data_IF_726967254561
#
_entry.id   IF_726967254561
#
_cell.length_a   1.000
_cell.length_b   1.000
_cell.length_c   1.000
_cell.angle_alpha   90.00
_cell.angle_beta   90.00
_cell.angle_gamma   90.00
#
_symmetry.space_group_name_H-M   'P 1'
#
loop_
_entity.id
_entity.type
_entity.pdbx_description
1 polymer ?
#
# COMPACT_ATOMS: atom_id res chain seq x y z
N UNK A 1 -17.02 40.54 2.48
CA UNK A 1 -17.83 39.48 2.72
C UNK A 1 -17.23 38.47 1.37
N UNK A 2 -17.02 38.58 0.72
CA UNK A 2 -16.80 36.83 -0.78
C UNK A 2 -15.38 36.35 -0.13
N UNK A 3 -14.62 37.55 0.32
CA UNK A 3 -12.73 36.91 0.76
C UNK A 3 -13.04 36.02 2.20
N UNK A 4 -14.14 36.56 3.31
CA UNK A 4 -14.17 35.83 4.04
C UNK A 4 -15.23 35.08 4.50
N UNK A 5 -15.93 34.37 3.87
CA UNK A 5 -16.70 33.36 3.10
C UNK A 5 -15.85 32.40 2.37
N UNK A 6 -14.56 32.52 1.30
CA UNK A 6 -13.79 32.11 0.92
C UNK A 6 -12.66 31.18 2.32
N UNK A 7 -12.13 32.19 2.85
CA UNK A 7 -11.24 31.77 4.03
C UNK A 7 -12.06 30.78 5.18
N UNK A 8 -13.28 31.13 5.78
CA UNK A 8 -13.99 30.09 6.05
C UNK A 8 -14.60 28.32 5.20
N UNK A 9 -14.89 28.43 4.09
CA UNK A 9 -14.53 27.71 3.57
C UNK A 9 -13.47 26.74 3.43
N UNK A 10 -12.15 27.20 3.30
CA UNK A 10 -10.88 26.86 3.03
C UNK A 10 -10.63 26.23 4.33
N UNK A 11 -10.46 26.96 5.48
CA UNK A 11 -10.07 26.22 6.43
C UNK A 11 -11.41 24.05 7.11
N UNK A 12 -12.41 24.62 6.80
CA UNK A 12 -13.64 23.34 6.77
C UNK A 12 -12.59 22.36 5.76
N UNK A 13 -12.50 22.82 4.90
CA UNK A 13 -12.05 21.47 3.72
C UNK A 13 -10.58 21.20 4.46
N UNK A 14 -9.86 22.02 5.01
CA UNK A 14 -8.68 21.51 5.53
C UNK A 14 -8.91 20.57 7.07
N UNK A 15 -9.80 20.74 7.67
CA UNK A 15 -10.29 20.00 8.56
C UNK A 15 -10.65 18.68 7.77
N UNK A 16 -11.46 18.74 6.82
CA UNK A 16 -12.00 17.31 6.46
C UNK A 16 -10.49 16.36 6.16
N UNK A 17 -9.95 16.94 5.51
CA UNK A 17 -8.11 16.86 4.38
C UNK A 17 -7.69 15.91 5.60
N UNK A 18 -7.69 16.70 6.79
CA UNK A 18 -6.94 15.90 7.95
C UNK A 18 -7.48 15.06 8.80
N UNK A 19 -8.44 14.90 8.85
CA UNK A 19 -9.38 13.94 9.64
C UNK A 19 -9.34 12.82 8.11
N UNK A 20 -9.43 12.77 7.47
CA UNK A 20 -9.03 11.64 5.98
C UNK A 20 -7.78 11.56 5.92
N UNK A 21 -7.02 12.27 6.42
CA UNK A 21 -5.16 11.52 5.97
C UNK A 21 -5.33 11.11 7.45
N UNK A 22 -5.49 11.27 8.72
CA UNK A 22 -5.89 10.62 10.00
C UNK A 22 -6.33 8.92 9.51
N UNK A 23 -7.14 8.90 8.98
CA UNK A 23 -7.89 7.80 8.79
C UNK A 23 -7.53 6.89 7.75
N UNK A 24 -6.58 7.24 7.03
CA UNK A 24 -5.97 6.27 5.35
C UNK A 24 -4.85 5.96 6.25
N UNK A 25 -4.63 6.60 7.64
CA UNK A 25 -2.76 7.21 7.85
C UNK A 25 -1.69 7.48 6.97
N UNK A 26 -2.17 8.13 6.83
CA UNK A 26 -0.82 9.32 6.08
C UNK A 26 -0.17 9.88 7.13
N UNK A 27 0.88 9.96 6.70
CA UNK A 27 2.13 10.76 7.44
C UNK A 27 2.04 12.56 7.08
N UNK A 28 1.88 13.15 8.45
CA UNK A 28 2.61 12.86 10.02
C UNK A 28 1.49 12.33 10.67
N UNK A 29 -0.03 11.86 10.50
CA UNK A 29 -1.08 11.35 11.31
C UNK A 29 -1.09 10.26 11.02
N UNK A 30 -0.12 9.55 10.87
CA UNK A 30 0.03 7.68 10.81
C UNK A 30 0.26 6.91 12.57
N UNK A 31 0.85 7.64 13.08
CA UNK A 31 1.23 7.32 14.67
C UNK A 31 0.55 5.92 15.15
N UNK A 32 -0.24 5.51 14.69
CA UNK A 32 -1.38 5.15 15.57
C UNK A 32 -1.46 3.69 14.73
N UNK A 33 -1.03 3.45 13.51
CA UNK A 33 -1.32 2.14 12.99
C UNK A 33 -0.37 1.07 13.07
N UNK A 34 1.56 1.69 13.04
CA UNK A 34 2.10 0.77 13.73
C UNK A 34 1.67 -0.08 15.02
N UNK A 35 1.48 0.64 15.89
CA UNK A 35 1.07 0.17 17.48
C UNK A 35 -0.44 -0.68 17.12
N UNK A 36 -1.36 -0.17 16.18
CA UNK A 36 -2.37 -0.80 15.89
C UNK A 36 -2.20 -2.05 15.64
N UNK A 37 -1.63 -2.25 14.51
CA UNK A 37 -1.14 -3.51 13.78
C UNK A 37 -0.76 -5.06 14.36
N UNK A 38 0.29 -3.85 15.57
CA UNK A 38 1.28 -5.09 16.29
C UNK A 38 0.30 -5.45 17.33
N UNK A 39 -0.50 -4.80 18.04
CA UNK A 39 -0.96 -5.12 19.06
C UNK A 39 -2.49 -6.03 19.24
N UNK A 40 -3.10 -5.94 17.56
CA UNK A 40 -4.47 -6.47 17.20
C UNK A 40 -4.12 -7.56 16.73
N UNK A 41 -5.32 -9.14 16.43
CA UNK A 41 -5.23 -9.54 16.37
C UNK A 41 -4.72 -9.89 14.22
N UNK A 42 -4.26 -10.70 14.06
CA UNK A 42 -4.19 -10.72 11.87
C UNK A 42 -5.34 -11.07 11.08
N UNK A 43 -6.46 -11.28 11.80
CA UNK A 43 -7.74 -11.19 11.21
C UNK A 43 -8.04 -9.53 11.32
N UNK A 44 -8.22 -8.89 12.19
CA UNK A 44 -8.45 -7.83 12.87
C UNK A 44 -8.07 -6.61 11.54
N UNK A 45 -5.94 -6.98 11.84
CA UNK A 45 -5.11 -6.26 11.00
C UNK A 45 -5.84 -6.06 9.60
N UNK A 46 -6.17 -7.34 9.54
CA UNK A 46 -6.23 -7.60 7.52
C UNK A 46 -7.72 -6.73 7.10
N UNK A 47 -8.98 -6.59 7.90
CA UNK A 47 -9.61 -5.92 7.73
C UNK A 47 -9.78 -4.55 7.68
N UNK A 48 -8.23 -3.93 8.63
CA UNK A 48 -8.31 -2.35 8.83
C UNK A 48 -7.01 -1.88 7.57
N UNK A 49 -6.53 -2.85 7.63
CA UNK A 49 -5.42 -3.17 6.26
C UNK A 49 -6.65 -2.73 4.97
N UNK A 50 -7.31 -3.34 5.07
CA UNK A 50 -8.10 -3.68 3.64
C UNK A 50 -9.53 -2.60 3.20
N UNK A 51 -10.20 -3.08 3.45
CA UNK A 51 -11.81 -2.14 3.24
C UNK A 51 -11.69 -1.12 3.96
N UNK A 52 -11.59 -0.54 5.12
CA UNK A 52 -11.87 0.95 5.41
C UNK A 52 -10.61 1.72 4.95
N UNK A 53 -9.83 1.09 4.78
CA UNK A 53 -8.29 2.48 3.93
C UNK A 53 -9.11 2.13 2.04
N UNK A 54 -9.29 1.25 1.78
CA UNK A 54 -10.25 1.75 0.64
C UNK A 54 -11.26 2.35 0.23
N UNK A 55 -11.70 2.11 0.99
CA UNK A 55 -13.33 3.14 1.05
C UNK A 55 -12.55 4.92 1.18
N UNK A 56 -12.09 4.96 2.23
CA UNK A 56 -11.33 6.22 2.67
C UNK A 56 -10.64 6.88 1.57
N UNK A 57 -9.77 5.90 0.82
CA UNK A 57 -9.05 6.29 -0.32
C UNK A 57 -9.89 6.63 -1.54
N UNK A 58 -11.05 6.10 -1.72
CA UNK A 58 -12.09 6.44 -2.51
C UNK A 58 -12.94 7.74 -2.69
N UNK A 59 -12.95 7.92 -1.24
CA UNK A 59 -13.93 8.92 -1.05
C UNK A 59 -12.62 10.23 -1.13
N UNK A 60 -11.51 10.35 -0.24
CA UNK A 60 -10.57 10.86 -0.81
C UNK A 60 -9.80 11.80 -2.13
N UNK A 61 -10.30 10.51 -3.02
CA UNK A 61 -10.12 10.75 -4.70
C UNK A 61 -11.13 11.64 -4.89
N UNK A 62 -12.35 11.38 -4.47
CA UNK A 62 -13.77 11.97 -5.17
C UNK A 62 -13.72 13.59 -4.57
N UNK A 63 -13.21 13.13 -3.16
CA UNK A 63 -13.39 14.62 -2.45
C UNK A 63 -12.73 15.61 -2.99
N UNK A 64 -10.93 15.11 -3.24
CA UNK A 64 -10.43 15.90 -3.84
C UNK A 64 -10.58 16.97 -5.46
N UNK A 65 -11.23 15.92 -6.52
CA UNK A 65 -12.00 16.05 -7.77
C UNK A 65 -12.89 17.06 -7.27
N UNK A 66 -14.63 16.65 -6.64
CA UNK A 66 -15.10 17.53 -6.47
C UNK A 66 -15.26 18.89 -5.40
N UNK A 67 -14.24 18.69 -4.90
CA UNK A 67 -14.11 20.54 -4.28
C UNK A 67 -13.18 21.10 -4.86
N UNK A 68 -12.74 20.69 -6.19
CA UNK A 68 -11.85 21.25 -6.71
C UNK A 68 -10.68 21.49 -5.79
N UNK A 69 -9.90 20.72 -5.00
CA UNK A 69 -8.95 20.86 -4.35
C UNK A 69 -7.76 22.07 -4.93
N UNK A 70 -7.52 21.14 -6.20
CA UNK A 70 -6.17 21.89 -7.18
C UNK A 70 -6.33 23.05 -7.34
N UNK A 71 -7.41 24.44 -7.54
CA UNK A 71 -7.94 25.38 -7.24
C UNK A 71 -6.92 26.32 -5.82
N UNK A 72 -6.67 25.20 -4.74
CA UNK A 72 -6.75 26.20 -3.18
C UNK A 72 -5.04 25.82 -2.79
N UNK A 73 -4.51 26.54 -3.41
CA UNK A 73 -2.99 26.58 -3.41
C UNK A 73 -2.44 26.18 -1.80
N UNK A 74 -2.88 26.24 -0.74
CA UNK A 74 -2.65 26.21 0.54
C UNK A 74 -3.03 24.68 0.60
N UNK A 75 -3.99 24.46 0.26
CA UNK A 75 -4.26 22.72 0.40
C UNK A 75 -3.83 21.63 -0.62
N UNK A 76 -3.05 22.25 -1.98
CA UNK A 76 -2.45 21.80 -2.92
C UNK A 76 -1.29 21.20 -2.06
N UNK A 77 -0.21 22.35 -1.24
CA UNK A 77 0.92 22.27 -0.57
C UNK A 77 0.80 20.76 0.82
N UNK A 78 -0.42 21.26 1.28
CA UNK A 78 -0.92 19.87 2.16
C UNK A 78 -0.66 18.82 1.72
N UNK A 79 -1.35 18.26 1.12
CA UNK A 79 -1.67 17.26 -0.05
C UNK A 79 -0.20 16.76 -0.67
N UNK A 80 0.57 18.17 -1.66
CA UNK A 80 2.49 17.81 -1.38
C UNK A 80 2.95 16.90 -0.24
N UNK A 81 3.24 17.86 1.19
CA UNK A 81 3.95 17.68 2.05
C UNK A 81 3.08 16.33 2.70
N UNK A 82 1.84 16.41 2.58
CA UNK A 82 2.10 15.02 3.77
C UNK A 82 1.85 13.69 2.73
N UNK A 83 2.34 14.26 1.05
CA UNK A 83 2.39 12.51 -0.06
C UNK A 83 4.10 12.55 0.66
N UNK A 84 5.02 13.20 0.46
CA UNK A 84 6.16 13.64 0.77
C UNK A 84 6.84 12.67 2.04
N UNK A 85 6.38 13.28 3.49
CA UNK A 85 6.60 12.37 4.48
C UNK A 85 5.82 11.21 4.69
N UNK A 86 4.87 10.97 3.92
CA UNK A 86 3.94 9.42 3.48
C UNK A 86 5.53 8.19 2.78
N UNK A 87 5.72 9.05 2.13
CA UNK A 87 7.19 8.38 1.08
C UNK A 87 8.31 8.21 1.79
N UNK A 88 8.83 8.98 2.63
CA UNK A 88 9.97 9.13 3.24
C UNK A 88 10.00 8.27 4.71
N UNK A 89 8.82 8.68 5.62
CA UNK A 89 8.50 7.89 6.51
C UNK A 89 8.26 6.39 6.74
N UNK A 90 7.11 5.89 5.85
CA UNK A 90 6.85 4.86 5.76
C UNK A 90 8.06 4.13 5.15
N UNK A 91 8.68 4.03 3.85
CA UNK A 91 10.01 4.16 3.74
C UNK A 91 10.99 3.76 5.07
N UNK A 92 11.26 4.64 5.62
CA UNK A 92 12.83 4.26 6.44
C UNK A 92 11.82 3.56 7.79
N UNK A 93 10.43 3.91 7.93
CA UNK A 93 10.11 3.53 9.24
C UNK A 93 9.82 1.45 8.98
N UNK A 94 9.76 1.36 8.03
CA UNK A 94 9.32 0.07 7.24
C UNK A 94 11.10 -0.84 7.78
N UNK A 95 11.95 -0.06 7.06
CA UNK A 95 13.30 -0.88 6.72
C UNK A 95 13.81 -0.97 8.72
N UNK A 96 13.47 -0.32 9.43
CA UNK A 96 14.47 -0.61 10.63
C UNK A 96 13.34 -1.86 11.53
N UNK A 97 12.22 -2.41 10.79
CA UNK A 97 11.13 -2.80 11.92
C UNK A 97 11.77 -4.14 11.92
N UNK A 98 11.32 -5.03 12.80
CA UNK A 98 11.60 -6.41 12.84
C UNK A 98 9.97 -7.45 13.07
N UNK A 99 9.42 -6.20 13.68
CA UNK A 99 7.87 -7.06 13.25
C UNK A 99 7.45 -6.70 12.36
N UNK A 100 6.59 -8.30 11.59
CA UNK A 100 6.31 -8.37 10.74
C UNK A 100 4.84 -7.56 10.50
N UNK A 101 3.84 -7.41 11.17
CA UNK A 101 2.97 -6.54 10.96
C UNK A 101 3.05 -5.23 11.61
N UNK A 102 4.07 -4.76 11.91
CA UNK A 102 4.58 -3.20 12.35
C UNK A 102 5.60 -2.92 10.73
N UNK A 103 6.27 -3.82 10.08
CA UNK A 103 6.68 -3.73 8.99
C UNK A 103 5.60 -3.30 7.99
N UNK A 104 4.60 -3.99 8.17
CA UNK A 104 3.28 -4.08 6.74
C UNK A 104 2.32 -2.73 7.15
N UNK A 105 2.86 -2.04 8.19
CA UNK A 105 1.74 -1.19 8.61
C UNK A 105 2.48 0.18 7.83
N UNK A 106 4.13 0.18 8.74
CA UNK A 106 4.84 1.28 7.63
C UNK A 106 4.91 1.22 6.64
N UNK A 107 5.07 0.02 5.53
CA UNK A 107 4.70 -0.40 3.89
C UNK A 107 3.74 0.20 3.29
N UNK A 108 2.36 0.19 4.38
CA UNK A 108 0.92 1.07 3.87
C UNK A 108 1.38 2.65 3.81
N UNK A 109 2.04 2.89 5.38
CA UNK A 109 2.48 4.04 4.99
C UNK A 109 2.83 4.76 3.47
N UNK A 110 3.87 3.83 3.24
CA UNK A 110 4.64 4.14 2.23
C UNK A 110 3.69 4.12 0.64
N UNK A 111 2.35 3.09 0.15
CA UNK A 111 1.68 3.08 -0.47
C UNK A 111 1.01 3.96 -0.79
N UNK A 112 0.37 4.41 0.70
CA UNK A 112 -0.43 5.54 0.67
C UNK A 112 0.42 6.70 0.15
N UNK A 113 1.47 6.73 -0.14
CA UNK A 113 2.60 7.83 -0.10
C UNK A 113 2.19 8.28 -1.62
N UNK A 114 2.01 6.87 -2.67
CA UNK A 114 2.24 6.80 -4.20
C UNK A 114 0.48 7.32 -4.67
N UNK A 115 -0.44 6.54 -3.71
CA UNK A 115 -1.38 7.30 -4.06
C UNK A 115 -1.96 8.44 -3.92
N UNK A 116 -1.41 9.04 -2.77
CA UNK A 116 -1.53 10.65 -2.93
C UNK A 116 -1.03 11.29 -4.07
N UNK A 117 0.55 10.49 -4.52
CA UNK A 117 0.98 11.05 -5.62
C UNK A 117 0.18 10.76 -6.83
N UNK A 118 -0.39 9.93 -6.94
CA UNK A 118 -1.76 9.35 -8.01
C UNK A 118 -2.59 10.41 -7.94
N UNK A 119 -3.31 10.86 -7.23
CA UNK A 119 -4.57 12.05 -6.86
C UNK A 119 -3.96 13.04 -7.33
N UNK A 120 -2.59 13.95 -6.93
CA UNK A 120 -1.78 14.83 -7.41
C UNK A 120 -1.79 15.29 -8.57
N UNK A 121 -1.44 14.42 -9.32
CA UNK A 121 -1.07 14.02 -10.86
C UNK A 121 -2.68 13.20 -11.74
N UNK A 122 -3.85 14.06 -10.97
CA UNK A 122 -4.93 13.85 -11.67
C UNK A 122 -5.55 14.64 -12.87
N UNK A 123 -4.77 15.37 -13.12
CA UNK A 123 -5.21 16.37 -14.58
C UNK A 123 -4.60 15.79 -15.92
N UNK A 124 -3.41 14.56 -15.61
CA UNK A 124 -3.03 14.37 -17.21
C UNK A 124 -3.63 12.95 -17.42
N UNK A 125 -3.89 12.27 -16.65
CA UNK A 125 -4.02 10.71 -16.05
C UNK A 125 -5.10 10.06 -15.91
N UNK A 126 -6.15 9.65 -16.80
CA UNK A 126 -7.70 8.45 -16.67
C UNK A 126 -7.35 8.73 -14.88
N UNK A 127 -8.61 8.27 -14.21
CA UNK A 127 -9.36 8.17 -12.96
C UNK A 127 -8.91 6.53 -12.81
N UNK A 128 -8.17 5.97 -13.93
CA UNK A 128 -7.84 4.26 -14.46
C UNK A 128 -6.33 3.99 -13.56
N UNK A 129 -5.45 5.05 -13.45
CA UNK A 129 -3.88 4.81 -12.76
C UNK A 129 -3.91 4.87 -11.11
N UNK A 130 -5.25 5.62 -10.68
CA UNK A 130 -5.74 5.44 -9.26
C UNK A 130 -6.07 4.22 -8.64
N UNK A 131 -7.21 3.72 -9.74
CA UNK A 131 -7.93 2.67 -9.37
C UNK A 131 -6.95 1.36 -9.55
N UNK A 132 -6.03 1.25 -10.25
CA UNK A 132 -5.55 0.56 -10.74
C UNK A 132 -4.72 0.23 -9.74
N UNK A 133 -3.70 1.13 -9.21
CA UNK A 133 -2.76 1.22 -8.14
C UNK A 133 -3.38 0.70 -6.97
N UNK A 134 -4.52 1.16 -6.49
CA UNK A 134 -5.49 0.91 -5.50
C UNK A 134 -6.26 -0.57 -5.44
N UNK A 135 -6.02 -1.28 -6.40
CA UNK A 135 -6.66 -2.77 -6.74
C UNK A 135 -5.36 -3.59 -6.48
N UNK A 136 -4.09 -3.61 -6.86
CA UNK A 136 -3.27 -4.57 -6.86
C UNK A 136 -2.67 -3.89 -5.48
N UNK A 137 -2.91 -3.23 -4.66
CA UNK A 137 -2.60 -2.96 -3.02
C UNK A 137 -2.74 -3.79 -2.44
N UNK A 138 -4.81 -3.52 -2.54
CA UNK A 138 -5.34 -4.09 -2.12
C UNK A 138 -5.93 -5.83 -1.96
N UNK A 139 -5.43 -6.03 -2.72
CA UNK A 139 -5.47 -7.69 -3.37
C UNK A 139 -3.92 -8.13 -3.18
N UNK A 140 -2.97 -7.82 -3.45
CA UNK A 140 -1.39 -7.57 -2.50
C UNK A 140 -1.70 -8.13 -1.05
N UNK A 141 -2.42 -7.00 -0.24
CA UNK A 141 -2.17 -7.00 0.93
C UNK A 141 -3.48 -7.92 1.70
N UNK A 142 -4.21 -8.14 0.98
CA UNK A 142 -5.44 -9.32 1.02
C UNK A 142 -4.56 -10.52 1.32
N UNK A 143 -3.96 -10.79 -0.24
CA UNK A 143 -3.12 -11.92 -0.19
C UNK A 143 -2.08 -12.03 1.04
N UNK A 144 -1.41 -11.24 1.42
CA UNK A 144 -0.38 -11.18 2.22
C UNK A 144 -0.78 -11.64 3.70
N UNK A 145 -1.66 -10.74 4.38
CA UNK A 145 -2.49 -11.41 5.49
C UNK A 145 -3.02 -12.48 5.79
N UNK A 146 -3.61 -12.89 4.12
CA UNK A 146 -4.31 -14.20 4.73
C UNK A 146 -3.58 -15.28 4.65
N UNK A 147 -2.03 -15.14 4.41
CA UNK A 147 -0.95 -16.28 4.47
C UNK A 147 -0.40 -16.10 5.74
N UNK A 148 -0.19 -15.04 6.23
CA UNK A 148 -0.09 -14.66 7.85
C UNK A 148 -1.10 -15.46 8.33
N UNK A 149 -2.04 -15.28 8.58
CA UNK A 149 -3.16 -16.00 9.33
C UNK A 149 -3.24 -17.29 9.54
N UNK A 150 -2.99 -17.98 8.09
CA UNK A 150 -2.77 -19.51 7.90
C UNK A 150 -1.32 -20.06 8.60
N UNK A 151 0.08 -19.27 9.09
CA UNK A 151 0.92 -19.83 9.64
C UNK A 151 1.09 -19.52 10.88
N UNK A 152 1.82 -20.14 11.71
CA UNK A 152 2.13 -20.13 13.62
C UNK A 152 3.06 -20.88 13.49
N UNK A 153 3.54 -20.41 14.99
CA UNK A 153 4.74 -20.86 15.58
C UNK A 153 4.37 -21.33 17.08
N UNK A 154 5.39 -22.13 17.34
CA UNK A 154 4.89 -22.80 18.90
C UNK A 154 4.40 -22.22 20.02
N UNK A 155 4.58 -20.54 19.74
CA UNK A 155 3.87 -19.64 20.57
C UNK A 155 2.71 -18.77 20.24
N UNK A 156 2.13 -19.29 18.92
CA UNK A 156 0.93 -18.55 18.50
C UNK A 156 0.72 -18.23 17.18
N UNK A 157 0.47 -16.83 16.90
CA UNK A 157 0.83 -16.33 15.26
C UNK A 157 2.22 -15.85 15.60
N UNK A 158 2.72 -15.72 14.22
CA UNK A 158 4.05 -14.75 13.93
C UNK A 158 4.00 -13.72 14.16
N UNK A 159 4.91 -13.27 14.64
CA UNK A 159 5.00 -12.23 14.77
C UNK A 159 6.75 -10.97 14.44
N UNK A 160 7.45 -12.06 14.31
CA UNK A 160 8.69 -11.61 13.82
C UNK A 160 8.87 -11.91 12.27
N UNK A 161 9.58 -11.39 11.85
CA UNK A 161 10.68 -11.73 10.54
C UNK A 161 10.84 -13.12 10.15
N UNK A 162 11.90 -13.12 11.38
CA UNK A 162 12.80 -14.52 11.88
C UNK A 162 11.92 -15.55 11.94
N UNK A 163 10.53 -15.80 12.42
CA UNK A 163 9.68 -16.68 12.73
C UNK A 163 9.25 -17.21 11.09
N UNK A 164 9.81 -16.44 10.01
CA UNK A 164 9.31 -17.41 8.90
C UNK A 164 10.54 -17.55 7.96
N UNK A 165 11.23 -18.39 8.85
CA UNK A 165 12.72 -18.83 8.60
C UNK A 165 11.97 -20.13 8.24
N UNK A 166 13.26 -20.60 6.98
CA UNK A 166 12.50 -22.36 6.83
C UNK A 166 11.05 -22.62 6.31
N UNK A 167 10.41 -21.34 5.91
CA UNK A 167 9.15 -21.66 5.08
C UNK A 167 8.91 -22.18 3.73
N UNK A 168 9.91 -21.78 2.90
CA UNK A 168 10.37 -23.06 1.82
C UNK A 168 10.13 -24.58 2.07
N UNK A 169 10.77 -24.82 3.01
CA UNK A 169 10.80 -25.97 3.33
C UNK A 169 9.72 -26.45 3.68
N UNK A 170 9.06 -26.11 4.68
CA UNK A 170 7.39 -26.32 5.37
C UNK A 170 6.20 -26.16 3.90
N UNK A 171 6.59 -25.41 3.66
CA UNK A 171 5.62 -25.07 2.45
C UNK A 171 6.18 -24.27 1.37
N UNK A 172 6.14 -24.83 0.56
CA UNK A 172 6.86 -24.18 -0.63
C UNK A 172 5.64 -23.60 -1.67
N UNK A 173 4.21 -23.76 -1.39
CA UNK A 173 3.17 -22.79 -2.40
C UNK A 173 3.41 -21.83 -1.64
N UNK A 174 3.16 -21.72 -0.29
CA UNK A 174 3.10 -20.16 0.69
C UNK A 174 4.49 -19.09 0.48
N UNK A 175 5.65 -20.01 0.62
CA UNK A 175 6.64 -19.49 0.66
C UNK A 175 6.53 -18.56 -1.44
N UNK A 176 6.69 -19.47 -2.20
CA UNK A 176 6.06 -18.56 -3.60
C UNK A 176 5.14 -17.78 -3.46
N UNK A 177 3.87 -17.96 -3.33
CA UNK A 177 3.01 -17.00 -3.11
C UNK A 177 3.54 -16.16 -2.60
N UNK A 178 4.36 -15.56 -1.17
CA UNK A 178 4.48 -14.57 -0.30
C UNK A 178 5.52 -13.92 -1.08
N UNK A 179 6.29 -14.70 -1.89
CA UNK A 179 7.75 -13.83 -2.87
C UNK A 179 7.09 -13.45 -3.71
N UNK A 180 5.62 -13.50 -4.68
CA UNK A 180 5.02 -12.74 -5.62
C UNK A 180 4.80 -11.82 -5.37
N UNK A 181 4.07 -11.80 -4.21
CA UNK A 181 3.36 -10.95 -3.32
C UNK A 181 4.18 -9.80 -2.72
N UNK A 182 4.95 -9.94 -2.70
CA UNK A 182 6.64 -9.09 -2.01
C UNK A 182 7.11 -8.32 -2.69
N UNK A 183 7.53 -9.21 -4.22
CA UNK A 183 8.20 -8.37 -5.60
C UNK A 183 6.83 -7.44 -6.12
N UNK A 184 6.01 -7.94 -6.22
CA UNK A 184 4.94 -6.91 -6.14
C UNK A 184 4.80 -5.58 -6.16
N UNK A 185 4.49 -6.36 -4.22
CA UNK A 185 4.62 -4.58 -3.05
C UNK A 185 5.97 -3.82 -3.38
N UNK A 186 6.88 -4.39 -3.67
CA UNK A 186 8.64 -3.86 -4.35
C UNK A 186 8.57 -3.01 -4.90
N UNK A 187 7.61 -3.40 -6.41
CA UNK A 187 7.81 -2.77 -7.50
C UNK A 187 8.74 -3.54 -8.22
N UNK A 188 9.17 -4.85 -8.45
CA UNK A 188 10.32 -5.53 -9.57
C UNK A 188 9.19 -6.40 -10.41
N UNK A 189 10.08 -5.76 -11.68
CA UNK A 189 9.38 -6.35 -13.00
C UNK A 189 9.32 -8.13 -12.51
N UNK A 190 8.38 -8.66 -13.03
CA UNK A 190 7.64 -8.87 -14.07
C UNK A 190 5.91 -8.69 -13.10
N UNK A 191 5.91 -8.00 -11.95
CA UNK A 191 4.59 -8.21 -11.09
C UNK A 191 4.02 -6.75 -11.73
N UNK A 192 2.63 -6.97 -11.27
CA UNK A 192 1.57 -5.99 -11.54
C UNK A 192 2.26 -4.66 -10.56
N UNK A 193 2.88 -4.91 -9.83
CA UNK A 193 3.44 -3.52 -9.01
C UNK A 193 3.75 -2.53 -9.22
N UNK A 194 4.95 -3.37 -10.22
CA UNK A 194 5.92 -2.44 -11.20
C UNK A 194 4.75 -1.09 -11.95
N UNK A 195 4.46 -2.03 -12.57
CA UNK A 195 3.48 -0.95 -13.66
C UNK A 195 2.58 -0.13 -12.70
N UNK A 196 1.81 -0.56 -11.93
CA UNK A 196 1.21 0.91 -11.03
C UNK A 196 1.88 1.89 -10.62
N UNK A 197 3.19 1.37 -9.57
CA UNK A 197 3.75 2.06 -9.60
C UNK A 197 4.93 3.13 -11.18
N UNK A 198 4.80 2.82 -12.27
CA UNK A 198 5.77 3.21 -13.54
C UNK A 198 4.54 4.37 -13.86
N UNK A 199 3.01 3.46 -13.77
CA UNK A 199 2.35 4.77 -14.41
C UNK A 199 2.02 5.51 -13.30
N UNK A 200 2.44 5.77 -11.92
CA UNK A 200 2.17 6.97 -11.49
C UNK A 200 3.00 7.97 -11.72
N UNK A 201 4.65 7.06 -11.60
CA UNK A 201 5.52 7.79 -12.12
C UNK A 201 5.56 8.51 -13.26
N UNK A 202 5.36 8.06 -14.06
CA UNK A 202 5.40 8.93 -15.56
C UNK A 202 4.02 9.61 -15.51
N UNK A 203 2.84 9.90 -15.20
CA UNK A 203 1.67 10.97 -14.67
C UNK A 203 2.32 11.85 -13.89
N UNK A 204 2.72 11.77 -13.03
CA UNK A 204 3.51 12.83 -11.89
C UNK A 204 4.71 13.84 -12.59
N UNK A 205 5.64 12.94 -13.47
CA UNK A 205 6.54 13.70 -14.21
C UNK A 205 5.63 13.94 -15.55
N UNK A 206 4.59 14.11 -16.10
CA UNK A 206 4.00 14.72 -17.12
C UNK A 206 3.42 15.61 -16.68
N UNK A 207 2.73 15.92 -15.10
CA UNK A 207 2.41 16.84 -14.68
C UNK A 207 3.50 17.75 -14.10
N UNK A 208 4.72 17.92 -13.85
CA UNK A 208 5.76 18.77 -13.57
C UNK A 208 5.93 18.58 -12.39
N UNK A 209 5.48 17.04 -11.83
CA UNK A 209 6.03 17.29 -10.21
C UNK A 209 7.25 16.26 -9.89
N UNK A 210 7.90 16.77 -10.58
CA UNK A 210 9.34 16.27 -10.89
C UNK A 210 10.23 15.55 -9.39
N UNK A 211 10.02 16.38 -8.50
CA UNK A 211 10.86 16.32 -7.54
C UNK A 211 9.89 15.60 -6.50
N UNK A 212 8.36 15.39 -6.57
CA UNK A 212 7.77 14.21 -6.14
C UNK A 212 7.77 12.76 -5.95
N UNK A 213 7.94 12.66 -7.56
CA UNK A 213 8.31 11.20 -8.59
C UNK A 213 9.57 11.27 -8.27
N UNK A 214 10.84 11.91 -7.93
CA UNK A 214 12.21 11.82 -7.65
C UNK A 214 12.54 10.77 -6.36
N UNK A 215 11.39 11.68 -5.48
CA UNK A 215 11.23 11.39 -3.93
C UNK A 215 11.00 9.55 -3.72
N UNK A 216 9.53 9.64 -4.81
CA UNK A 216 8.91 8.37 -5.08
C UNK A 216 9.60 7.28 -5.36
N UNK A 217 10.31 7.52 -6.42
CA UNK A 217 11.77 6.48 -6.71
C UNK A 217 12.73 6.06 -5.69
N UNK A 218 13.03 7.40 -5.05
CA UNK A 218 14.00 6.82 -3.86
C UNK A 218 13.50 5.85 -2.93
N UNK A 219 11.98 6.75 -2.39
CA UNK A 219 11.47 5.81 -1.79
C UNK A 219 11.07 4.28 -1.93
N UNK A 220 11.08 3.74 -3.08
CA UNK A 220 11.05 2.43 -3.78
C UNK A 220 11.62 1.53 -3.47
N UNK A 221 13.06 2.36 -3.71
CA UNK A 221 14.74 1.36 -4.00
C UNK A 221 14.60 1.01 -2.59
N UNK A 222 14.15 1.81 -0.87
CA UNK A 222 14.43 1.54 0.08
C UNK A 222 13.13 0.53 0.42
N UNK A 223 11.90 0.72 -0.18
CA UNK A 223 10.84 -0.79 -0.21
C UNK A 223 11.36 -1.97 -0.62
N UNK A 224 12.04 -2.23 -2.05
CA UNK A 224 12.44 -2.94 -2.04
C UNK A 224 13.62 -3.67 -0.96
N UNK A 225 14.42 -2.92 -0.79
CA UNK A 225 15.28 -3.62 0.25
C UNK A 225 14.29 -4.56 1.72
N UNK A 226 13.59 -3.61 2.25
CA UNK A 226 13.05 -4.61 3.38
C UNK A 226 11.96 -5.55 3.37
N UNK A 227 11.51 -5.55 1.84
CA UNK A 227 10.82 -7.05 1.20
C UNK A 227 11.96 -7.58 1.10
N UNK A 228 13.46 -7.53 -0.04
CA UNK A 228 14.19 -8.65 0.04
C UNK A 228 14.62 -9.17 1.22
N UNK A 229 14.59 -8.44 2.74
CA UNK A 229 14.99 -8.89 3.51
C UNK A 229 14.31 -10.21 4.04
N UNK A 230 12.91 -9.80 3.93
CA UNK A 230 11.70 -10.87 4.57
C UNK A 230 12.08 -12.17 3.36
N UNK A 231 12.04 -11.91 1.94
CA UNK A 231 12.82 -13.52 0.99
C UNK A 231 13.62 -13.69 1.40
N UNK A 232 14.87 -13.05 1.66
CA UNK A 232 16.25 -13.95 1.84
C UNK A 232 15.51 -14.64 3.28
N UNK A 233 14.87 -13.99 3.90
CA UNK A 233 15.09 -14.74 5.42
C UNK A 233 13.75 -16.41 5.04
N UNK A 234 12.77 -16.20 4.28
CA UNK A 234 12.34 -17.38 4.40
C UNK A 234 13.16 -18.58 3.33
N UNK A 235 13.72 -18.42 2.48
CA UNK A 235 14.42 -19.20 0.84
C UNK A 235 15.69 -19.04 1.90
N UNK A 236 16.17 -18.69 2.31
CA UNK A 236 18.29 -18.57 2.84
C UNK A 236 18.46 -18.83 4.11
N UNK A 237 17.62 -18.45 5.19
CA UNK A 237 18.37 -19.21 6.33
C UNK A 237 17.44 -20.27 6.89
N UNK A 238 18.24 -21.19 7.56
CA UNK A 238 18.03 -22.43 7.51
C UNK A 238 17.09 -22.13 9.55
N UNK A 239 15.73 -22.49 9.08
CA UNK A 239 15.14 -22.44 10.26
C UNK A 239 14.83 -23.96 10.86
N UNK A 240 14.70 -24.07 12.43
CA UNK A 240 14.13 -24.70 13.00
C UNK A 240 12.81 -25.63 12.46
N UNK A 241 11.98 -26.35 12.67
CA UNK A 241 10.86 -27.12 12.22
C UNK A 241 10.04 -26.78 13.24
N UNK A 242 9.89 -25.52 13.67
CA UNK A 242 8.87 -25.05 14.22
C UNK A 242 7.19 -24.06 13.83
N UNK A 243 7.79 -24.18 12.76
CA UNK A 243 6.04 -23.95 11.81
C UNK A 243 5.35 -24.38 11.97
N UNK A 244 3.94 -24.31 12.45
CA UNK A 244 2.48 -25.34 12.30
C UNK A 244 1.40 -24.43 11.38
N UNK A 245 0.93 -25.05 10.21
CA UNK A 245 0.21 -24.60 9.80
C UNK A 245 -1.65 -25.01 10.15
N UNK A 246 -2.31 -23.99 10.28
CA UNK A 246 -3.86 -23.99 10.73
C UNK A 246 -4.59 -23.57 9.27
N UNK A 247 -4.07 -24.73 7.85
CA UNK A 247 -4.67 -24.07 7.03
C UNK A 247 -6.35 -24.42 7.06
N UNK A 248 -7.07 -23.26 6.56
CA UNK A 248 -8.44 -23.53 6.43
C UNK A 248 -8.68 -23.20 4.89
N UNK A 249 -9.36 -24.24 4.18
CA UNK A 249 -9.39 -24.28 2.64
C UNK A 249 -9.52 -22.83 1.57
N UNK A 250 -10.04 -22.19 2.64
CA UNK A 250 -10.71 -20.89 2.06
C UNK A 250 -9.01 -19.65 2.24
N UNK A 251 -8.69 -20.13 3.11
CA UNK A 251 -7.05 -19.19 3.12
C UNK A 251 -6.27 -19.51 1.75
N UNK A 252 -6.28 -20.97 1.41
CA UNK A 252 -5.51 -21.44 0.76
C UNK A 252 -5.58 -20.51 -0.73
N UNK A 253 -7.21 -20.75 -1.02
CA UNK A 253 -7.64 -20.09 -2.10
C UNK A 253 -7.20 -18.76 -2.39
N UNK A 254 -7.61 -18.20 -1.25
CA UNK A 254 -7.52 -16.74 -1.27
C UNK A 254 -6.27 -15.97 -1.64
N UNK A 255 -5.13 -16.59 -1.56
CA UNK A 255 -3.79 -16.21 -1.57
C UNK A 255 -3.39 -16.65 -3.10
N UNK A 256 -3.85 -18.03 -3.00
CA UNK A 256 -3.28 -18.32 -4.87
C UNK A 256 -4.14 -17.54 -5.79
N UNK A 257 -5.33 -17.03 -5.43
CA UNK A 257 -6.16 -16.06 -6.61
C UNK A 257 -5.52 -14.39 -6.21
N UNK A 258 -5.03 -14.16 -5.21
CA UNK A 258 -4.19 -12.69 -5.11
C UNK A 258 -3.01 -12.90 -5.88
N UNK A 259 -2.14 -14.21 -5.83
CA UNK A 259 -0.59 -14.69 -6.47
C UNK A 259 -0.91 -14.38 -8.01
N UNK A 260 -1.92 -15.20 -8.33
CA UNK A 260 -2.55 -15.22 -9.99
C UNK A 260 -2.88 -14.22 -10.54
N UNK A 261 -3.79 -13.15 -9.16
CA UNK A 261 -4.56 -12.36 -9.90
C UNK A 261 -2.87 -10.65 -10.21
N UNK A 262 -1.97 -10.81 -9.47
CA UNK A 262 -1.05 -9.67 -9.69
C UNK A 262 -0.14 -10.65 -11.06
N UNK A 263 0.20 -11.47 -11.22
CA UNK A 263 0.86 -12.16 -12.32
C UNK A 263 0.54 -12.00 -13.38
N UNK A 264 -1.15 -12.02 -13.47
CA UNK A 264 -2.11 -12.37 -14.75
C UNK A 264 -1.81 -10.09 -15.14
N UNK A 265 -2.28 -9.23 -14.49
CA UNK A 265 -2.31 -8.30 -14.51
C UNK A 265 -0.94 -7.44 -15.09
N UNK A 266 0.12 -8.10 -14.63
CA UNK A 266 1.81 -7.81 -14.92
C UNK A 266 1.36 -7.61 -16.70
N UNK A 267 0.99 -9.08 -16.67
CA UNK A 267 1.07 -8.83 -18.24
C UNK A 267 -0.15 -8.17 -19.60
N UNK A 268 -1.00 -7.87 -18.96
CA UNK A 268 -2.09 -7.18 -19.45
C UNK A 268 -3.24 -6.62 -18.46
N UNK A 269 -2.57 -5.52 -18.01
CA UNK A 269 -3.10 -4.21 -17.57
C UNK A 269 -4.47 -3.27 -17.69
N UNK A 270 -4.54 -3.53 -19.53
CA UNK A 270 -5.35 -2.63 -20.33
C UNK A 270 -6.73 -3.12 -19.58
N UNK A 271 -7.33 -4.40 -19.51
CA UNK A 271 -8.49 -4.31 -18.83
C UNK A 271 -9.39 -3.93 -17.58
N UNK A 272 -8.45 -3.53 -16.55
CA UNK A 272 -8.81 -2.88 -15.57
C UNK A 272 -8.41 -1.57 -15.61
N UNK A 273 -7.67 -0.91 -16.59
CA UNK A 273 -7.77 0.13 -16.76
C UNK A 273 -9.06 0.77 -17.74
N UNK A 274 -9.63 -0.25 -18.76
CA UNK A 274 -10.27 0.20 -19.39
C UNK A 274 -11.98 0.06 -19.39
N UNK A 275 -11.67 -0.85 -18.41
CA UNK A 275 -12.77 -0.58 -17.33
C UNK A 275 -13.13 0.48 -16.75
N UNK A 276 -12.38 0.82 -16.21
CA UNK A 276 -12.71 1.91 -14.91
C UNK A 276 -12.60 3.35 -15.53
N UNK A 277 -12.04 3.66 -16.97
CA UNK A 277 -12.34 4.67 -18.06
C UNK A 277 -13.51 4.65 -18.33
N UNK A 278 -14.14 3.87 -18.77
CA UNK A 278 -15.58 3.67 -19.21
C UNK A 278 -16.68 3.59 -18.08
N UNK A 279 -16.64 3.52 -16.88
CA UNK A 279 -17.38 3.64 -15.71
C UNK A 279 -17.40 5.06 -15.03
N UNK A 280 -16.07 5.77 -15.32
CA UNK A 280 -15.81 6.84 -14.58
C UNK A 280 -15.72 8.30 -15.57
N UNK A 281 -15.87 7.72 -16.61
CA UNK A 281 -15.68 9.14 -17.50
C UNK A 281 -17.01 9.39 -17.61
#
# INVERSE_FOLDING_TARGET
EIKNVTYFTEIGLTLIVIALFFKVSAAPFHIWTPDVYEGSPTISVLFFATLPKFASLIFLFRFFIEMDISSYSSLLFIFKFVCVLSLLIGAYGAMTQTVIKRLLAFSSINHIGFILLSILSFQFLSQGIFFFYLIIYLVTSFGVFSILLTLRNNLGEIKLITDLTGLKTHNKSKAIALLVLFFSLAGIPPFAGFFAKFFILTASMNEGLIYLSLIAVLSSVIAAFYYLRIIKTMFFNEGEDTLQENSMFYHNVTYILSALFVTFFAFYPDPIIFIINNYFS
#
